data_IF_718042350271
#
_entry.id   IF_718042350271
#
_cell.length_a   1.000
_cell.length_b   1.000
_cell.length_c   1.000
_cell.angle_alpha   90.00
_cell.angle_beta   90.00
_cell.angle_gamma   90.00
#
_symmetry.space_group_name_H-M   'P 1'
#
loop_
_entity.id
_entity.type
_entity.pdbx_description
1 polymer ?
#
# COMPACT_ATOMS: atom_id res chain seq x y z
N UNK A 1 -12.56 -56.25 -26.52
CA UNK A 1 -13.11 -55.03 -26.93
C UNK A 1 -13.07 -54.63 -25.94
N UNK A 2 -12.14 -53.68 -25.30
CA UNK A 2 -12.05 -52.75 -24.68
C UNK A 2 -11.54 -51.63 -24.90
N UNK A 3 -12.24 -50.16 -25.55
CA UNK A 3 -11.39 -48.98 -25.77
C UNK A 3 -11.50 -48.50 -24.56
N UNK A 4 -10.32 -48.07 -23.90
CA UNK A 4 -10.72 -46.96 -22.73
C UNK A 4 -10.22 -45.81 -23.31
N UNK A 5 -11.33 -44.73 -23.04
CA UNK A 5 -11.74 -43.83 -23.61
C UNK A 5 -10.54 -42.78 -22.42
N UNK A 6 -9.51 -42.21 -22.56
CA UNK A 6 -8.90 -41.19 -22.55
C UNK A 6 -9.48 -40.20 -22.14
N UNK A 7 -11.04 -39.61 -20.96
CA UNK A 7 -11.20 -38.79 -20.66
C UNK A 7 -10.27 -37.57 -20.94
N UNK A 8 -10.04 -36.74 -21.63
CA UNK A 8 -9.07 -35.64 -21.28
C UNK A 8 -9.47 -34.41 -20.83
N UNK A 9 -9.28 -34.71 -19.32
CA UNK A 9 -9.87 -33.08 -18.65
C UNK A 9 -10.21 -31.86 -19.03
N UNK A 10 -11.03 -31.25 -18.95
CA UNK A 10 -11.41 -29.88 -19.86
C UNK A 10 -10.68 -28.90 -19.08
N UNK A 11 -10.80 -28.87 -18.18
CA UNK A 11 -9.83 -27.97 -17.12
C UNK A 11 -8.49 -27.78 -17.08
N UNK A 12 -7.78 -28.70 -18.01
CA UNK A 12 -6.13 -28.52 -18.09
C UNK A 12 -6.35 -27.19 -19.12
N UNK A 13 -6.54 -27.28 -19.32
CA UNK A 13 -6.85 -25.84 -20.80
C UNK A 13 -7.00 -24.14 -19.66
N UNK A 14 -7.37 -24.74 -18.08
CA UNK A 14 -7.56 -22.86 -17.47
C UNK A 14 -6.28 -22.00 -17.79
N UNK A 15 -6.69 -21.07 -18.74
CA UNK A 15 -6.28 -19.71 -18.81
C UNK A 15 -6.18 -19.23 -17.57
N UNK A 16 -4.87 -18.86 -16.99
CA UNK A 16 -4.87 -18.25 -15.58
C UNK A 16 -5.09 -16.94 -15.74
N UNK A 17 -6.34 -16.28 -14.81
CA UNK A 17 -7.03 -15.28 -15.32
C UNK A 17 -5.65 -13.85 -14.65
N UNK A 18 -5.80 -12.82 -16.21
CA UNK A 18 -4.57 -12.12 -15.82
C UNK A 18 -4.55 -11.60 -14.71
N UNK A 19 -3.33 -11.85 -14.24
CA UNK A 19 -3.00 -11.36 -12.28
C UNK A 19 -3.24 -9.38 -12.12
N UNK A 20 -4.35 -8.95 -12.16
CA UNK A 20 -4.65 -8.17 -11.98
C UNK A 20 -3.46 -7.29 -11.39
N UNK A 21 -2.67 -6.10 -11.68
CA UNK A 21 -1.32 -5.79 -11.28
C UNK A 21 -2.32 -4.64 -9.46
N UNK A 22 -1.34 -5.66 -8.83
CA UNK A 22 -1.78 -5.57 -7.28
C UNK A 22 -1.25 -4.30 -6.55
N UNK A 23 -2.55 -3.21 -6.86
CA UNK A 23 -2.27 -2.11 -5.85
C UNK A 23 -1.79 -1.79 -4.92
N UNK A 24 -0.49 -1.11 -5.56
CA UNK A 24 0.27 -0.48 -4.32
C UNK A 24 -0.81 0.25 -2.60
N UNK A 25 -0.26 0.18 -1.92
CA UNK A 25 -1.02 0.98 -0.37
C UNK A 25 -1.26 2.92 -0.76
N UNK A 26 -0.19 3.39 -1.35
CA UNK A 26 -0.48 4.25 -1.53
C UNK A 26 -1.51 5.04 -3.21
N UNK A 27 -1.92 3.79 -4.22
CA UNK A 27 -2.57 3.73 -4.91
C UNK A 27 -4.24 3.76 -4.44
N UNK A 28 -4.04 2.73 -3.42
CA UNK A 28 -4.88 2.28 -2.95
C UNK A 28 -5.32 3.43 -1.88
N UNK A 29 -4.85 4.56 -1.22
CA UNK A 29 -4.95 5.43 -0.87
C UNK A 29 -5.53 7.10 -1.65
N UNK A 30 -4.90 6.71 -2.49
CA UNK A 30 -5.19 7.73 -3.77
C UNK A 30 -6.21 7.92 -4.30
N UNK A 31 -6.88 6.74 -4.49
CA UNK A 31 -8.15 6.62 -4.85
C UNK A 31 -9.48 6.24 -3.75
N UNK A 32 -8.96 6.63 -2.86
CA UNK A 32 -10.30 6.24 -1.55
C UNK A 32 -10.16 7.58 -1.00
N UNK A 33 -9.30 8.78 -1.65
CA UNK A 33 -9.48 10.59 -1.68
C UNK A 33 -8.49 10.74 -0.35
N UNK A 34 -8.58 12.03 -0.22
CA UNK A 34 -6.83 12.78 0.85
C UNK A 34 -6.68 12.66 1.83
N UNK A 35 -7.86 12.29 2.48
CA UNK A 35 -7.54 11.57 3.94
C UNK A 35 -7.30 10.50 4.52
N UNK A 36 -7.76 8.99 3.15
CA UNK A 36 -7.03 8.00 3.26
C UNK A 36 -5.50 8.11 3.04
N UNK A 37 -5.16 9.17 1.90
CA UNK A 37 -3.71 9.81 1.85
C UNK A 37 -3.27 9.74 2.83
N UNK A 38 -3.50 11.45 3.44
CA UNK A 38 -3.24 11.52 4.92
C UNK A 38 -3.04 10.70 5.85
N UNK A 39 -3.92 9.47 5.90
CA UNK A 39 -3.78 8.61 7.01
C UNK A 39 -2.45 7.44 6.99
N UNK A 40 -2.74 7.40 5.44
CA UNK A 40 -1.52 6.17 5.22
C UNK A 40 0.00 7.12 5.47
N UNK A 41 -0.37 8.15 5.06
CA UNK A 41 1.67 9.24 5.14
C UNK A 41 1.48 9.39 6.66
N UNK A 42 0.54 9.50 7.47
CA UNK A 42 1.24 9.64 8.86
C UNK A 42 1.14 8.04 9.57
N UNK A 43 1.02 6.96 8.86
CA UNK A 43 0.77 5.66 9.50
C UNK A 43 2.21 5.34 8.65
N UNK A 44 2.81 5.45 7.61
CA UNK A 44 4.49 5.32 7.24
C UNK A 44 5.08 6.25 8.04
N UNK A 45 4.90 7.34 8.31
CA UNK A 45 5.82 8.25 9.11
C UNK A 45 5.85 8.06 10.43
N UNK A 46 5.12 6.87 11.09
CA UNK A 46 5.03 6.29 12.69
C UNK A 46 5.70 5.14 12.21
N UNK A 47 5.83 4.31 11.38
CA UNK A 47 6.41 3.17 10.94
C UNK A 47 7.81 3.35 10.92
N UNK A 48 8.20 4.01 10.07
CA UNK A 48 9.76 4.47 9.91
C UNK A 48 10.39 5.72 10.91
N UNK A 49 9.16 6.01 11.61
CA UNK A 49 10.09 6.84 12.97
C UNK A 49 10.63 5.46 14.01
N UNK A 50 9.63 4.40 14.06
CA UNK A 50 10.32 3.28 15.16
C UNK A 50 10.66 2.90 14.63
N UNK A 51 10.91 2.27 13.18
CA UNK A 51 12.15 1.60 12.19
C UNK A 51 13.42 2.10 12.87
N UNK A 52 13.55 3.88 12.54
CA UNK A 52 14.54 4.21 12.00
C UNK A 52 15.31 5.43 13.10
N UNK A 53 14.57 5.42 14.18
CA UNK A 53 15.56 5.89 15.64
C UNK A 53 15.72 7.65 15.29
N UNK A 54 15.14 8.33 14.17
CA UNK A 54 15.87 9.41 13.38
C UNK A 54 14.62 10.20 13.00
N UNK A 55 13.35 9.59 12.60
CA UNK A 55 12.50 10.07 12.23
C UNK A 55 12.03 9.61 10.77
N UNK A 56 10.85 9.98 10.28
CA UNK A 56 10.74 9.80 8.77
C UNK A 56 10.80 10.90 7.84
N UNK A 57 11.97 11.24 6.50
CA UNK A 57 12.34 11.99 6.54
C UNK A 57 11.43 12.49 5.01
N UNK A 58 11.39 13.39 3.99
CA UNK A 58 10.68 13.73 2.88
C UNK A 58 10.80 12.07 1.62
N UNK A 59 12.25 12.19 1.91
CA UNK A 59 13.11 10.60 0.70
C UNK A 59 12.09 9.17 1.19
N UNK A 60 11.99 9.02 2.11
CA UNK A 60 11.37 7.86 3.23
C UNK A 60 9.72 7.81 1.90
N UNK A 61 9.30 9.21 2.42
CA UNK A 61 7.58 9.00 1.74
C UNK A 61 7.99 8.67 0.15
N UNK A 62 8.59 8.98 -0.20
CA UNK A 62 9.05 9.57 -2.04
C UNK A 62 8.92 7.87 -2.23
N UNK A 63 10.02 7.29 -1.65
CA UNK A 63 10.28 5.32 -1.41
C UNK A 63 9.06 5.15 -1.15
N UNK A 64 8.19 5.10 -0.23
CA UNK A 64 7.31 4.68 -0.05
C UNK A 64 5.84 4.75 -1.38
N UNK A 65 6.17 5.56 -1.83
CA UNK A 65 5.37 5.39 -3.76
C UNK A 65 4.29 6.90 -2.98
N UNK A 66 4.73 8.24 -2.67
CA UNK A 66 3.76 8.95 -2.37
C UNK A 66 4.94 10.25 -3.96
N UNK A 67 3.86 11.21 -4.22
CA UNK A 67 4.75 11.75 -4.90
C UNK A 67 4.92 13.24 -4.24
N UNK A 68 6.01 13.90 -4.63
CA UNK A 68 6.01 15.22 -4.40
C UNK A 68 5.20 16.02 -3.92
N UNK A 69 4.10 16.26 -4.77
CA UNK A 69 3.09 17.23 -4.76
C UNK A 69 2.32 16.82 -3.40
N UNK A 70 1.50 15.75 -3.67
CA UNK A 70 0.82 14.96 -2.09
C UNK A 70 1.96 15.28 -0.84
N UNK A 71 2.98 14.96 -0.83
CA UNK A 71 4.41 15.38 0.35
C UNK A 71 3.70 16.65 0.92
N UNK A 72 3.68 17.46 -0.38
CA UNK A 72 3.98 19.31 0.21
C UNK A 72 2.55 19.62 0.46
N UNK A 73 1.54 19.19 -0.28
CA UNK A 73 0.28 18.95 0.46
C UNK A 73 -0.36 18.48 1.64
N UNK A 74 0.20 17.67 2.14
CA UNK A 74 -0.40 16.94 3.42
C UNK A 74 0.49 16.61 4.10
N UNK A 75 1.96 16.71 4.29
CA UNK A 75 3.09 16.48 5.16
C UNK A 75 2.76 16.79 6.58
N UNK A 76 1.91 17.82 6.55
CA UNK A 76 2.27 18.54 8.10
C UNK A 76 0.67 17.60 8.76
N UNK A 77 -0.21 17.95 7.90
CA UNK A 77 -1.19 17.13 8.67
C UNK A 77 -1.29 15.59 8.85
N UNK A 78 -0.42 14.86 8.10
CA UNK A 78 0.07 13.28 8.59
C UNK A 78 1.22 13.84 9.55
N UNK A 79 1.66 14.10 9.48
CA UNK A 79 2.75 14.53 10.74
C UNK A 79 1.93 14.62 12.40
N UNK A 80 1.07 15.91 12.11
CA UNK A 80 0.27 16.30 13.22
C UNK A 80 -0.60 15.15 13.77
N UNK A 81 -1.08 13.74 12.82
CA UNK A 81 -1.92 12.87 13.08
C UNK A 81 -1.01 11.88 13.35
N UNK A 82 0.37 11.61 13.33
CA UNK A 82 0.99 10.69 13.22
C UNK A 82 1.32 10.98 15.08
N UNK A 83 1.88 12.63 15.30
CA UNK A 83 2.20 12.49 16.68
C UNK A 83 0.95 12.09 17.80
N UNK A 84 -0.01 12.52 17.18
CA UNK A 84 -1.37 12.81 17.91
C UNK A 84 -1.33 10.98 18.40
N UNK A 85 -1.21 9.48 17.20
CA UNK A 85 -0.97 8.40 17.49
C UNK A 85 -0.11 8.36 18.09
N UNK A 86 0.84 8.73 18.48
CA UNK A 86 2.15 8.03 19.13
C UNK A 86 2.05 8.21 20.40
N UNK A 87 1.55 9.62 20.60
CA UNK A 87 1.01 10.28 22.00
C UNK A 87 -0.59 9.62 22.32
N UNK A 88 -1.37 8.90 21.90
CA UNK A 88 -2.00 8.21 22.13
C UNK A 88 -1.48 6.84 22.72
N UNK A 89 -1.00 6.05 21.99
CA UNK A 89 -1.00 4.98 22.85
C UNK A 89 0.62 4.67 23.87
N UNK A 90 1.27 6.14 23.83
CA UNK A 90 1.74 6.28 25.32
C UNK A 90 1.51 6.23 26.34
#
# INVERSE_FOLDING_TARGET
MRHSILMKDPFAGGRMPPRLPVLTPVEKARMSGTKALVDLMAATMVERRSALNGGCTEDDLLMAGFKQAEIDAHKMAARQMAMRQVNEAA
#
